data_IF_572258948804
#
_entry.id   IF_572258948804
#
_cell.length_a   1.000
_cell.length_b   1.000
_cell.length_c   1.000
_cell.angle_alpha   90.00
_cell.angle_beta   90.00
_cell.angle_gamma   90.00
#
_symmetry.space_group_name_H-M   'P 1'
#
loop_
_entity.id
_entity.type
_entity.pdbx_description
1 polymer ?
#
# COMPACT_ATOMS: atom_id res chain seq x y z
N UNK A 1 -37.86 15.47 -16.84
CA UNK A 1 -37.66 14.41 -15.67
C UNK A 1 -37.38 14.88 -14.74
N UNK A 2 -37.47 14.48 -13.64
CA UNK A 2 -36.90 15.63 -11.86
C UNK A 2 -35.72 14.93 -11.62
N UNK A 3 -34.76 15.68 -11.68
CA UNK A 3 -33.34 15.94 -10.82
C UNK A 3 -33.64 15.01 -9.37
N UNK A 4 -34.91 15.56 -8.56
CA UNK A 4 -35.12 14.67 -7.63
C UNK A 4 -35.37 13.08 -7.45
N UNK A 5 -36.14 12.47 -8.57
CA UNK A 5 -35.98 11.13 -9.01
C UNK A 5 -34.35 10.55 -8.58
N UNK A 6 -33.99 11.01 -9.85
CA UNK A 6 -31.99 10.78 -9.54
C UNK A 6 -31.29 10.81 -8.52
N UNK A 7 -31.50 11.71 -7.43
CA UNK A 7 -31.41 11.98 -6.16
C UNK A 7 -31.83 10.95 -5.26
N UNK A 8 -32.97 10.47 -5.66
CA UNK A 8 -33.58 9.73 -4.37
C UNK A 8 -33.02 7.84 -4.72
N UNK A 9 -32.54 8.10 -6.00
CA UNK A 9 -32.40 6.24 -6.00
C UNK A 9 -30.63 6.62 -5.86
N UNK A 10 -30.34 7.59 -5.90
CA UNK A 10 -28.43 7.49 -5.55
C UNK A 10 -28.89 7.32 -4.27
N UNK A 11 -29.33 8.45 -3.74
CA UNK A 11 -29.35 7.89 -1.98
C UNK A 11 -29.68 6.59 -1.50
N UNK A 12 -30.65 5.98 -2.50
CA UNK A 12 -31.38 4.42 -1.75
C UNK A 12 -29.80 3.57 -1.76
N UNK A 13 -29.34 3.48 -3.13
CA UNK A 13 -28.19 3.32 -3.75
C UNK A 13 -27.22 3.08 -2.48
N UNK A 14 -26.80 4.63 -2.01
CA UNK A 14 -25.76 4.53 -0.98
C UNK A 14 -26.35 4.31 0.12
N UNK A 15 -27.41 3.88 0.99
CA UNK A 15 -28.20 3.61 2.19
C UNK A 15 -28.02 1.66 1.87
N UNK A 16 -28.15 1.67 0.94
CA UNK A 16 -28.36 0.08 0.81
C UNK A 16 -27.06 -0.69 1.23
N UNK A 17 -25.79 -0.39 0.25
CA UNK A 17 -23.94 -0.09 0.44
C UNK A 17 -24.33 0.09 1.85
N UNK A 18 -24.26 1.15 2.67
CA UNK A 18 -23.87 1.36 3.73
C UNK A 18 -24.68 0.23 5.61
N UNK A 19 -25.08 -0.12 4.82
CA UNK A 19 -26.36 -1.43 5.62
C UNK A 19 -25.46 -2.91 5.73
N UNK A 20 -24.69 -3.13 4.69
CA UNK A 20 -24.11 -3.85 4.31
C UNK A 20 -22.29 -4.01 4.73
N UNK A 21 -22.21 -3.03 5.12
CA UNK A 21 -20.34 -2.17 5.81
C UNK A 21 -20.58 -1.51 6.80
N UNK A 22 -19.96 -2.12 7.85
CA UNK A 22 -19.26 -1.66 9.06
C UNK A 22 -19.86 -0.18 9.51
N UNK A 23 -20.08 0.41 10.45
CA UNK A 23 -20.36 1.59 11.21
C UNK A 23 -18.83 2.41 11.39
N UNK A 24 -18.16 2.53 10.57
CA UNK A 24 -16.54 3.06 10.56
C UNK A 24 -15.95 4.38 9.43
N UNK A 25 -15.23 5.55 9.83
CA UNK A 25 -15.13 6.52 9.42
C UNK A 25 -14.41 6.29 8.13
N UNK A 26 -13.86 5.30 7.74
CA UNK A 26 -13.04 5.07 5.97
C UNK A 26 -14.46 4.33 5.86
N UNK A 27 -15.88 3.55 6.17
CA UNK A 27 -16.98 3.40 5.24
C UNK A 27 -17.91 4.39 5.10
N UNK A 28 -17.49 5.63 6.04
CA UNK A 28 -18.31 7.02 5.37
C UNK A 28 -17.68 7.68 4.13
N UNK A 29 -16.27 7.26 4.29
CA UNK A 29 -15.11 7.98 3.49
C UNK A 29 -15.54 7.06 2.06
N UNK A 30 -15.69 6.19 1.84
CA UNK A 30 -15.91 4.93 0.62
C UNK A 30 -17.45 5.64 0.33
N UNK A 31 -18.39 5.78 1.42
CA UNK A 31 -19.66 6.16 0.50
C UNK A 31 -19.77 7.27 -0.21
N UNK A 32 -19.02 8.28 0.79
CA UNK A 32 -18.70 9.59 0.28
C UNK A 32 -18.42 9.95 -1.07
N UNK A 33 -17.11 9.11 -1.83
CA UNK A 33 -16.39 8.77 -2.69
C UNK A 33 -17.14 8.38 -3.40
N UNK A 34 -18.35 7.45 -3.51
CA UNK A 34 -18.88 6.76 -4.08
C UNK A 34 -20.24 7.58 -4.47
N UNK A 35 -20.44 8.14 -4.10
CA UNK A 35 -22.25 9.20 -4.36
C UNK A 35 -21.00 10.57 -5.07
N UNK A 36 -19.94 10.15 -4.79
CA UNK A 36 -19.11 11.61 -6.18
C UNK A 36 -19.08 10.96 -7.45
N UNK A 37 -18.53 9.87 -7.69
CA UNK A 37 -18.26 9.42 -8.34
C UNK A 37 -19.37 8.93 -9.39
N UNK A 38 -20.36 8.21 -8.96
CA UNK A 38 -21.87 8.25 -9.24
C UNK A 38 -22.17 9.74 -10.17
N UNK A 39 -21.92 10.90 -9.38
CA UNK A 39 -22.62 12.00 -9.95
C UNK A 39 -21.56 12.54 -11.15
N UNK A 40 -20.50 12.29 -11.08
CA UNK A 40 -19.21 12.80 -12.06
C UNK A 40 -19.36 11.98 -13.29
N UNK A 41 -19.43 10.49 -13.26
CA UNK A 41 -19.97 9.56 -14.25
C UNK A 41 -21.59 9.73 -14.72
N UNK A 42 -22.66 9.85 -13.83
CA UNK A 42 -23.92 10.51 -14.57
C UNK A 42 -23.61 11.44 -15.61
N UNK A 43 -23.08 12.75 -15.12
CA UNK A 43 -22.65 13.76 -16.07
C UNK A 43 -21.65 13.60 -17.55
N UNK A 44 -20.80 12.95 -16.88
CA UNK A 44 -19.92 12.43 -18.46
C UNK A 44 -20.59 11.55 -19.33
N UNK A 45 -21.49 10.98 -18.59
CA UNK A 45 -22.58 10.09 -19.82
C UNK A 45 -23.57 10.67 -20.41
N UNK A 46 -24.27 12.23 -19.82
CA UNK A 46 -25.05 13.27 -19.89
C UNK A 46 -24.28 13.67 -21.62
N UNK A 47 -22.87 14.55 -21.24
CA UNK A 47 -22.35 15.42 -21.89
C UNK A 47 -22.30 14.32 -23.32
N UNK A 48 -21.97 13.30 -23.00
CA UNK A 48 -21.75 12.11 -24.20
C UNK A 48 -23.10 11.48 -24.87
N UNK A 49 -23.83 11.37 -24.27
CA UNK A 49 -25.00 11.18 -24.52
C UNK A 49 -26.46 11.79 -24.21
N UNK A 50 -26.35 13.32 -24.82
CA UNK A 50 -27.27 14.44 -24.33
C UNK A 50 -28.79 13.63 -25.04
N UNK A 51 -29.62 13.02 -25.82
CA UNK A 51 -30.79 12.85 -26.32
C UNK A 51 -30.78 11.65 -25.56
N UNK A 52 -30.10 10.57 -24.62
CA UNK A 52 -30.61 10.05 -23.62
C UNK A 52 -31.54 10.26 -22.69
N UNK A 53 -32.59 9.14 -21.96
CA UNK A 53 -32.95 9.69 -20.78
C UNK A 53 -32.08 9.07 -19.49
N UNK A 54 -31.57 10.16 -18.73
CA UNK A 54 -31.04 10.76 -17.21
C UNK A 54 -31.10 9.54 -16.44
N UNK A 55 -32.16 8.68 -16.68
CA UNK A 55 -32.39 7.40 -15.58
C UNK A 55 -32.29 6.22 -16.43
N UNK A 56 -32.18 6.32 -17.38
CA UNK A 56 -31.36 5.12 -18.10
C UNK A 56 -29.56 5.41 -18.18
N UNK A 57 -29.53 6.45 -18.14
CA UNK A 57 -27.72 6.99 -18.06
C UNK A 57 -27.64 6.69 -16.53
N UNK A 58 -28.35 6.94 -16.04
CA UNK A 58 -28.12 6.19 -14.25
C UNK A 58 -28.19 4.86 -13.94
N UNK A 59 -28.54 4.08 -14.39
CA UNK A 59 -28.84 2.46 -14.69
C UNK A 59 -27.66 2.01 -14.90
N UNK A 60 -26.94 2.69 -16.36
CA UNK A 60 -25.89 2.00 -16.88
C UNK A 60 -24.43 2.28 -15.99
N UNK A 61 -24.66 3.63 -15.05
CA UNK A 61 -23.56 3.88 -14.40
C UNK A 61 -24.01 3.28 -12.53
N UNK A 62 -25.18 3.02 -12.63
CA UNK A 62 -25.24 1.94 -11.25
C UNK A 62 -24.78 0.65 -11.36
N UNK A 63 -24.87 0.03 -12.70
CA UNK A 63 -24.15 -1.21 -13.50
C UNK A 63 -22.83 -1.23 -13.36
N UNK A 64 -22.23 -0.26 -14.13
CA UNK A 64 -20.95 -0.02 -14.17
C UNK A 64 -19.89 -0.24 -12.75
N UNK A 65 -20.46 0.66 -11.69
CA UNK A 65 -20.49 0.79 -10.41
C UNK A 65 -20.40 -0.53 -9.54
N UNK A 66 -20.97 -1.63 -9.93
CA UNK A 66 -21.77 -3.04 -9.49
C UNK A 66 -22.94 -2.74 -8.42
N UNK A 67 -23.01 -4.35 -7.90
CA UNK A 67 -23.67 -3.75 -6.87
C UNK A 67 -23.80 -3.14 -5.39
N UNK A 68 -24.56 -3.28 -4.67
CA UNK A 68 -23.61 -3.20 -3.12
C UNK A 68 -23.50 -4.33 -2.57
N UNK A 69 -23.64 -5.63 -2.26
CA UNK A 69 -23.17 -6.67 -2.39
C UNK A 69 -22.12 -6.71 -2.91
N UNK A 70 -21.34 -6.81 -4.40
CA UNK A 70 -20.28 -6.99 -4.68
C UNK A 70 -19.52 -5.67 -4.32
N UNK A 71 -19.75 -4.43 -3.59
CA UNK A 71 -18.63 -3.45 -3.22
C UNK A 71 -18.40 -3.64 -1.83
N UNK A 72 -19.53 -4.30 -0.62
CA UNK A 72 -18.88 -4.86 0.42
C UNK A 72 -18.16 -6.16 0.70
N UNK A 73 -18.20 -6.98 -0.65
CA UNK A 73 -17.48 -8.37 -0.97
C UNK A 73 -16.15 -7.13 -0.76
N UNK A 74 -15.93 -6.59 -1.98
CA UNK A 74 -14.45 -6.07 -2.26
C UNK A 74 -13.94 -5.09 -1.09
N UNK A 75 -14.92 -4.56 -0.02
CA UNK A 75 -14.05 -3.96 0.50
C UNK A 75 -13.66 -4.75 1.91
N UNK A 76 -14.81 -5.54 2.06
CA UNK A 76 -14.07 -6.89 3.31
C UNK A 76 -12.96 -7.45 2.49
N UNK A 77 -12.87 -8.04 1.36
CA UNK A 77 -11.30 -8.07 0.66
C UNK A 77 -10.01 -7.48 1.07
N UNK A 78 -10.83 -6.23 0.48
CA UNK A 78 -9.40 -5.15 0.83
C UNK A 78 -8.98 -5.11 2.40
N UNK A 79 -9.89 -5.02 3.36
CA UNK A 79 -9.38 -5.32 4.50
C UNK A 79 -8.86 -6.11 4.94
N UNK A 80 -9.15 -7.52 4.55
CA UNK A 80 -8.46 -8.58 5.04
C UNK A 80 -6.85 -8.67 4.32
N UNK A 81 -6.81 -8.20 2.80
CA UNK A 81 -5.42 -8.48 2.33
C UNK A 81 -4.26 -7.13 3.49
N UNK A 82 -4.87 -6.01 4.04
CA UNK A 82 -4.17 -5.15 4.43
C UNK A 82 -4.19 -5.64 5.96
N UNK A 83 -5.12 -6.54 6.39
CA UNK A 83 -4.59 -7.26 7.90
C UNK A 83 -3.98 -8.22 7.52
N UNK A 84 -3.67 -8.84 6.50
CA UNK A 84 -2.67 -9.69 6.37
C UNK A 84 -1.52 -9.38 6.98
N UNK A 85 -0.45 -9.38 8.05
CA UNK A 85 0.94 -9.01 8.36
C UNK A 85 1.95 -9.45 7.37
N UNK A 86 2.09 -8.65 6.46
CA UNK A 86 3.22 -8.90 5.40
C UNK A 86 4.10 -10.12 6.57
N UNK A 87 4.05 -11.17 5.92
CA UNK A 87 4.64 -12.15 6.96
C UNK A 87 6.44 -12.25 7.67
N UNK A 88 6.29 -12.10 8.50
CA UNK A 88 7.74 -11.69 9.64
C UNK A 88 8.88 -12.45 8.93
N UNK A 89 8.90 -13.45 7.86
CA UNK A 89 9.43 -13.96 7.13
C UNK A 89 10.34 -12.89 5.87
N UNK A 90 9.81 -11.67 5.46
CA UNK A 90 10.27 -11.00 4.76
C UNK A 90 11.03 -10.27 5.25
N UNK A 91 11.32 -9.65 5.97
CA UNK A 91 11.73 -8.55 6.99
C UNK A 91 12.61 -9.37 7.48
N UNK A 92 12.63 -11.02 8.00
CA UNK A 92 13.94 -11.35 8.54
C UNK A 92 14.57 -11.50 6.72
N UNK A 93 13.98 -11.64 5.93
CA UNK A 93 14.96 -11.98 4.76
C UNK A 93 15.81 -10.64 4.71
N UNK A 94 14.94 -9.76 4.13
CA UNK A 94 15.88 -8.32 3.88
C UNK A 94 17.06 -8.13 4.55
N UNK A 95 16.92 -8.16 6.25
CA UNK A 95 17.94 -8.05 7.22
C UNK A 95 19.27 -9.35 6.79
N UNK A 96 18.55 -10.65 6.73
CA UNK A 96 19.55 -11.16 6.48
C UNK A 96 20.76 -11.37 4.88
N UNK A 97 19.73 -10.78 3.84
CA UNK A 97 20.21 -10.31 2.75
C UNK A 97 21.64 -9.18 2.98
N UNK A 98 21.08 -8.55 3.40
CA UNK A 98 21.75 -7.23 4.04
C UNK A 98 22.57 -7.49 5.10
N UNK A 99 22.57 -8.22 6.03
CA UNK A 99 24.13 -8.86 6.17
C UNK A 99 25.00 -9.67 5.75
N UNK A 100 24.13 -10.63 4.78
CA UNK A 100 25.60 -11.42 3.63
C UNK A 100 26.03 -10.13 2.78
N UNK A 101 25.26 -9.02 2.37
CA UNK A 101 25.99 -8.55 1.74
C UNK A 101 27.30 -7.45 1.61
N UNK A 102 26.78 -7.52 3.68
CA UNK A 102 28.18 -6.28 4.11
C UNK A 102 29.31 -7.55 4.58
N UNK A 103 28.91 -8.70 4.56
CA UNK A 103 29.95 -9.54 4.69
C UNK A 103 30.83 -9.53 3.71
N UNK A 104 30.30 -10.15 2.44
CA UNK A 104 31.12 -9.82 1.18
C UNK A 104 31.88 -9.11 0.58
N UNK A 105 31.22 -7.35 0.57
CA UNK A 105 31.80 -6.47 0.56
C UNK A 105 33.03 -6.43 1.52
N UNK A 106 32.93 -6.69 3.11
CA UNK A 106 34.00 -6.42 3.74
C UNK A 106 35.20 -7.88 3.51
N UNK A 107 34.85 -8.77 3.39
CA UNK A 107 35.87 -10.26 2.69
C UNK A 107 36.46 -9.94 1.29
N UNK A 108 35.52 -8.92 0.45
CA UNK A 108 36.09 -8.28 -0.58
C UNK A 108 37.55 -7.18 -0.69
N UNK A 109 37.07 -6.64 0.45
CA UNK A 109 37.41 -5.54 0.64
C UNK A 109 38.91 -5.49 1.37
N UNK A 110 38.81 -6.16 2.23
CA UNK A 110 39.99 -7.12 2.85
C UNK A 110 41.03 -7.99 1.85
N UNK A 111 40.66 -8.43 0.92
CA UNK A 111 41.19 -9.00 -0.12
C UNK A 111 42.00 -8.32 -1.44
N UNK A 112 41.31 -7.57 -1.68
CA UNK A 112 41.61 -6.49 -2.12
C UNK A 112 43.16 -5.37 -1.82
N UNK A 113 43.18 -5.27 -0.59
CA UNK A 113 43.90 -4.64 0.29
C UNK A 113 45.04 -5.14 0.33
N UNK A 114 45.22 -6.68 1.22
CA UNK A 114 46.25 -7.83 1.30
C UNK A 114 46.73 -7.65 -0.21
N UNK A 115 46.12 -7.55 -1.47
CA UNK A 115 47.00 -7.91 -2.64
C UNK A 115 47.83 -6.72 -3.07
N UNK A 116 46.99 -5.63 -2.80
CA UNK A 116 47.63 -4.43 -2.79
C UNK A 116 48.91 -3.93 -2.17
N UNK A 117 48.98 -4.52 -0.98
CA UNK A 117 49.69 -4.13 -0.09
C UNK A 117 51.21 -4.89 0.27
N UNK A 118 51.14 -6.24 -0.77
CA UNK A 118 51.94 -7.14 -1.11
C UNK A 118 52.75 -7.78 0.43
N UNK A 119 51.43 -8.27 0.69
CA UNK A 119 51.07 -8.84 2.81
C UNK A 119 51.96 -7.79 3.76
N UNK A 120 52.03 -6.74 3.69
CA UNK A 120 52.62 -5.82 5.10
C UNK A 120 51.51 -5.27 5.47
N UNK A 121 49.67 -6.14 5.33
CA UNK A 121 48.65 -5.88 6.02
C UNK A 121 48.10 -7.17 6.53
N UNK A 122 48.53 -7.68 7.75
CA UNK A 122 47.69 -8.60 8.49
C UNK A 122 46.39 -8.98 8.14
N UNK A 123 45.90 -9.85 7.21
CA UNK A 123 44.70 -9.79 6.81
C UNK A 123 43.59 -9.97 7.80
N UNK A 124 44.27 -10.79 9.39
CA UNK A 124 43.05 -10.95 10.37
C UNK A 124 42.98 -9.76 11.29
N UNK A 125 44.31 -8.84 11.07
CA UNK A 125 44.03 -7.28 12.36
C UNK A 125 42.92 -6.54 10.65
N UNK A 126 43.25 -6.28 9.46
CA UNK A 126 42.09 -5.89 8.78
C UNK A 126 40.67 -6.36 9.17
N UNK A 127 40.37 -7.48 8.92
CA UNK A 127 39.37 -7.95 9.48
C UNK A 127 38.59 -7.95 10.96
N UNK A 128 39.10 -8.02 12.17
CA UNK A 128 39.12 -7.59 13.19
C UNK A 128 38.30 -6.15 13.34
N UNK A 129 39.60 -5.60 12.82
CA UNK A 129 38.65 -3.59 12.76
C UNK A 129 37.61 -3.27 12.20
N UNK A 130 37.62 -4.13 10.90
CA UNK A 130 35.82 -3.79 10.02
C UNK A 130 34.95 -4.35 10.82
N UNK A 131 35.25 -5.76 11.38
CA UNK A 131 34.00 -5.87 12.54
C UNK A 131 33.99 -5.10 13.66
N UNK A 132 35.35 -4.52 14.19
CA UNK A 132 34.92 -4.07 15.39
C UNK A 132 34.24 -2.13 15.24
N UNK A 133 34.34 -1.96 13.68
CA UNK A 133 33.34 -0.66 13.18
C UNK A 133 32.23 -1.30 12.86
N UNK A 134 31.17 -2.24 12.56
CA UNK A 134 30.36 -2.34 12.15
C UNK A 134 29.40 -2.80 13.41
N UNK A 135 30.05 -3.07 14.72
CA UNK A 135 29.39 -3.30 15.59
C UNK A 135 29.65 -2.08 16.05
N UNK A 136 30.43 -1.04 15.95
CA UNK A 136 30.05 0.49 16.33
C UNK A 136 28.78 1.32 15.86
N UNK A 137 28.89 0.95 14.71
CA UNK A 137 28.06 1.62 13.84
C UNK A 137 26.50 0.68 13.64
N UNK A 138 26.80 -0.57 14.39
CA UNK A 138 25.12 -1.30 14.75
C UNK A 138 24.59 -0.32 16.37
N UNK A 139 25.87 -0.69 17.26
CA UNK A 139 25.37 0.06 18.39
C UNK A 139 24.98 1.56 18.23
N UNK A 140 25.57 2.06 17.18
CA UNK A 140 24.98 3.61 17.47
C UNK A 140 23.92 3.72 16.43
N UNK A 141 23.68 2.77 15.51
CA UNK A 141 22.20 2.78 15.21
C UNK A 141 21.03 2.21 15.96
N UNK A 142 21.63 1.55 16.59
CA UNK A 142 20.36 0.97 17.51
C UNK A 142 20.05 2.32 19.11
N UNK A 143 20.39 3.28 19.03
CA UNK A 143 20.73 4.17 20.09
C UNK A 143 19.67 5.20 20.00
N UNK A 144 19.84 5.17 18.35
CA UNK A 144 18.93 6.31 18.03
C UNK A 144 17.46 6.04 17.14
N UNK A 145 17.08 4.55 17.06
CA UNK A 145 16.03 4.26 17.03
C UNK A 145 15.40 4.31 18.56
N UNK A 146 15.88 4.54 19.53
CA UNK A 146 15.39 4.51 20.85
C UNK A 146 14.60 5.94 21.44
N UNK A 147 15.30 6.91 20.48
CA UNK A 147 15.05 8.56 21.25
C UNK A 147 14.03 9.31 19.81
N UNK A 148 13.32 8.80 19.85
CA UNK A 148 12.07 9.51 19.36
C UNK A 148 10.73 8.47 19.84
#
# INVERSE_FOLDING_TARGET
>A
MSEEEIEKRIAYFIRRTRRLLPDSFETEDLLDDLKVHIRDSLEDKRIAHPDEDSLTLLEEVLEDIGTPEDIADEYQTEQVEEREPQTGSDWIIHYVMRLVAAVLVAVLSAWIVSIVTDGAVNFWFATVVLVAFAFIEWAVRGKQTQGV
#
